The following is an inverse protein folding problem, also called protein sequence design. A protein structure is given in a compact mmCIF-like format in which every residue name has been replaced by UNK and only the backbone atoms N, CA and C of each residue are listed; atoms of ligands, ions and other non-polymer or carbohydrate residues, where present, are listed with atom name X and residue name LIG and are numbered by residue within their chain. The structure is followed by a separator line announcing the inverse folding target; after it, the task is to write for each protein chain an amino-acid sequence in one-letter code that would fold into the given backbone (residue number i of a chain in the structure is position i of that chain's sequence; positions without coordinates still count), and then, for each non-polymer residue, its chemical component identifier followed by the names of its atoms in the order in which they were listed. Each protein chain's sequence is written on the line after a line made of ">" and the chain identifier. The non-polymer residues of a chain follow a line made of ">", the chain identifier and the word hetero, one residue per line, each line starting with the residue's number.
data_IF_805311120139
#
_entry.id   IF_805311120139
#
_cell.length_a   1.000
_cell.length_b   1.000
_cell.length_c   1.000
_cell.angle_alpha   90.00
_cell.angle_beta   90.00
_cell.angle_gamma   90.00
#
_symmetry.space_group_name_H-M   'P 1'
#
loop_
_entity.id
_entity.type
_entity.pdbx_description
1 polymer ?
#
# COMPACT_ATOMS: atom_id res chain seq x y z
N UNK A 1 4.74 5.65 6.21
CA UNK A 1 4.12 5.68 7.10
C UNK A 1 5.47 4.92 8.34
N UNK A 2 5.81 5.85 9.29
CA UNK A 2 6.93 4.80 9.96
C UNK A 2 6.46 3.46 10.96
N UNK A 3 7.26 2.89 11.32
CA UNK A 3 7.13 1.58 11.62
C UNK A 3 6.43 1.50 13.05
N UNK A 4 7.06 2.63 13.65
CA UNK A 4 6.75 2.87 15.23
C UNK A 4 5.61 3.35 15.35
N UNK A 5 4.34 3.47 14.42
CA UNK A 5 3.19 3.99 14.12
C UNK A 5 2.07 2.91 14.49
N UNK A 6 2.55 2.03 14.31
CA UNK A 6 1.62 0.81 14.10
C UNK A 6 1.70 0.00 15.80
N UNK A 7 2.77 0.76 16.75
CA UNK A 7 2.37 0.41 18.29
C UNK A 7 1.71 1.04 18.82
N UNK A 8 0.47 1.45 17.81
CA UNK A 8 -0.61 2.24 18.82
C UNK A 8 -1.63 2.72 17.51
N UNK A 9 -2.67 2.01 17.78
CA UNK A 9 -3.90 2.14 17.27
C UNK A 9 -4.43 3.48 15.99
N UNK A 10 -4.37 4.53 17.58
CA UNK A 10 -4.50 5.29 17.28
C UNK A 10 -3.78 6.78 16.16
N UNK A 11 -2.68 6.00 16.30
CA UNK A 11 -1.79 6.34 15.32
C UNK A 11 -1.86 5.68 13.97
N UNK A 12 -1.98 4.65 14.08
CA UNK A 12 -2.41 3.91 13.06
C UNK A 12 -3.78 4.59 12.08
N UNK A 13 -4.67 4.31 12.71
CA UNK A 13 -5.86 5.04 12.29
C UNK A 13 -5.61 6.72 11.38
N UNK A 14 -4.82 7.40 12.43
CA UNK A 14 -4.41 8.91 11.86
C UNK A 14 -3.88 8.96 10.58
N UNK A 15 -2.75 7.74 10.49
CA UNK A 15 -1.64 7.49 9.52
C UNK A 15 -2.35 7.25 8.04
N UNK A 16 -3.51 6.50 8.07
CA UNK A 16 -4.12 5.88 7.63
C UNK A 16 -4.98 6.31 6.66
N UNK A 17 -5.73 7.46 7.48
CA UNK A 17 -6.42 8.17 7.05
C UNK A 17 -5.84 9.57 6.40
N UNK A 18 -4.81 9.54 7.05
CA UNK A 18 -4.18 10.77 5.81
C UNK A 18 -3.66 10.59 4.53
N UNK A 19 -3.34 8.90 4.81
CA UNK A 19 -2.74 8.78 3.43
C UNK A 19 -4.09 8.43 2.43
N UNK A 20 -5.19 7.72 2.88
CA UNK A 20 -6.30 7.70 2.35
C UNK A 20 -6.90 9.26 1.86
N UNK A 21 -6.78 10.56 2.41
CA UNK A 21 -6.89 11.83 2.42
C UNK A 21 -6.38 12.25 1.07
N UNK A 22 -5.10 11.95 1.02
CA UNK A 22 -4.05 12.24 0.06
C UNK A 22 -4.84 11.52 -1.63
N UNK A 23 -4.63 10.76 -1.34
CA UNK A 23 -5.73 9.19 -2.50
C UNK A 23 -6.81 10.06 -3.25
N UNK A 24 -7.32 10.37 -2.42
CA UNK A 24 -8.72 11.04 -2.98
C UNK A 24 -8.44 12.06 -3.26
N UNK A 25 -7.56 12.69 -2.49
CA UNK A 25 -7.77 14.24 -3.20
C UNK A 25 -6.56 14.65 -4.39
N UNK A 26 -5.46 13.55 -4.37
CA UNK A 26 -4.51 13.61 -6.13
C UNK A 26 -5.28 12.56 -7.09
N UNK A 27 -6.16 11.84 -6.98
CA UNK A 27 -6.37 11.07 -7.51
C UNK A 27 -5.19 10.37 -8.81
N UNK A 28 -4.67 10.01 -8.46
CA UNK A 28 -2.94 9.35 -8.94
C UNK A 28 -2.53 7.71 -8.32
N UNK A 29 -2.56 6.25 -9.11
CA UNK A 29 -1.97 5.85 -8.07
C UNK A 29 -1.21 5.66 -6.67
N UNK A 30 -1.29 5.11 -6.16
CA UNK A 30 -0.53 5.22 -4.88
C UNK A 30 -0.28 3.65 -4.24
N UNK A 31 1.33 3.59 -3.77
CA UNK A 31 1.88 2.61 -3.10
C UNK A 31 2.09 2.99 -1.30
N UNK A 32 1.60 2.81 -0.56
CA UNK A 32 1.97 2.77 0.94
C UNK A 32 2.79 2.29 1.17
N UNK A 33 3.89 2.86 1.89
CA UNK A 33 5.31 1.94 2.28
C UNK A 33 4.92 2.27 4.16
N UNK A 34 5.50 1.08 4.43
CA UNK A 34 5.91 1.15 6.20
C UNK A 34 7.71 1.01 6.20
N UNK A 35 8.28 2.50 6.64
CA UNK A 35 9.51 2.62 6.65
C UNK A 35 9.88 1.69 8.04
N UNK A 36 11.44 1.84 7.71
CA UNK A 36 11.96 1.44 9.11
C UNK A 36 12.01 0.16 9.58
N UNK A 37 11.37 -0.95 8.93
CA UNK A 37 10.97 -2.39 9.59
C UNK A 37 12.09 -3.25 10.46
N UNK A 38 13.33 -2.36 9.71
CA UNK A 38 14.77 -3.03 10.59
C UNK A 38 14.67 -2.79 11.63
N UNK A 39 13.94 -1.80 12.39
CA UNK A 39 14.23 -1.36 13.55
C UNK A 39 13.09 -1.57 14.93
N UNK A 40 11.79 -2.55 14.19
CA UNK A 40 10.81 -3.34 14.73
C UNK A 40 11.97 -4.59 15.40
N UNK A 41 11.94 -5.44 16.13
CA UNK A 41 12.39 -6.37 17.06
C UNK A 41 11.25 -7.51 16.15
N UNK A 42 12.18 -9.06 15.96
CA UNK A 42 11.90 -10.03 15.78
C UNK A 42 10.25 -10.27 16.43
N UNK A 43 9.97 -10.20 17.72
CA UNK A 43 8.86 -10.22 18.10
C UNK A 43 7.77 -9.52 18.22
N UNK A 44 8.54 -8.50 18.04
CA UNK A 44 7.30 -7.45 17.72
C UNK A 44 6.66 -7.66 16.05
N UNK A 45 7.72 -7.79 14.92
CA UNK A 45 7.44 -7.46 13.48
C UNK A 45 6.57 -8.85 13.07
N UNK A 46 6.04 -9.97 13.89
CA UNK A 46 5.40 -11.17 13.51
C UNK A 46 3.94 -10.61 13.81
N UNK A 47 4.11 -9.98 15.24
CA UNK A 47 2.66 -9.52 15.84
C UNK A 47 1.76 -8.27 15.14
N UNK A 48 2.92 -7.12 14.67
CA UNK A 48 2.55 -5.91 14.44
C UNK A 48 2.07 -6.54 12.58
N UNK A 49 2.93 -7.34 12.03
CA UNK A 49 2.86 -7.78 10.77
C UNK A 49 1.13 -8.72 10.69
N UNK A 50 0.55 -9.77 11.86
CA UNK A 50 -0.58 -10.25 11.88
C UNK A 50 -1.78 -9.27 12.23
N UNK A 51 -1.35 -7.61 13.17
CA UNK A 51 -2.08 -7.16 13.73
C UNK A 51 -2.58 -6.17 12.73
N UNK A 52 -1.39 -5.66 11.40
CA UNK A 52 -1.91 -4.54 10.81
C UNK A 52 -1.75 -4.79 8.94
N UNK A 53 -1.35 -5.78 8.48
CA UNK A 53 -1.40 -6.21 7.52
C UNK A 53 -3.13 -6.75 6.56
N UNK A 54 -3.80 -7.45 7.69
CA UNK A 54 -5.24 -7.43 7.33
C UNK A 54 -5.99 -6.71 8.74
N UNK A 55 -6.15 -6.06 8.93
CA UNK A 55 -6.80 -5.75 10.45
C UNK A 55 -8.23 -5.70 10.10
N UNK A 56 -8.81 -6.00 10.58
CA UNK A 56 -10.47 -5.42 10.71
C UNK A 56 -10.72 -3.92 11.89
N UNK A 57 -11.34 -3.04 11.35
CA UNK A 57 -11.41 -1.76 11.94
C UNK A 57 -11.88 -1.91 13.33
N UNK A 58 -12.94 -3.12 13.71
CA UNK A 58 -13.04 -3.52 14.99
C UNK A 58 -12.00 -4.00 15.99
N UNK A 59 -10.80 -4.81 15.45
CA UNK A 59 -9.83 -5.35 16.01
C UNK A 59 -8.66 -3.86 16.49
N UNK A 60 -8.97 -2.93 15.71
CA UNK A 60 -7.75 -1.75 15.63
C UNK A 60 -8.13 -0.74 16.77
N UNK A 61 -10.09 -0.45 16.81
CA UNK A 61 -10.12 0.08 17.65
C UNK A 61 -10.10 -0.58 19.45
N UNK A 62 -10.87 -2.36 19.11
CA UNK A 62 -10.29 -2.67 20.90
C UNK A 62 -8.62 -2.81 21.38
N UNK A 63 -7.89 -2.68 20.42
CA UNK A 63 -6.76 -2.52 20.99
C UNK A 63 -6.20 -1.24 20.99
N UNK A 64 -7.12 -0.04 21.03
CA UNK A 64 -6.50 1.23 21.43
C UNK A 64 -7.02 1.33 23.05
N UNK A 65 -5.93 1.49 23.82
CA UNK A 65 -5.68 1.85 25.06
C UNK A 65 -7.21 2.76 25.73
N UNK A 66 -8.07 2.62 26.24
CA UNK A 66 -9.20 2.92 27.24
C UNK A 66 -8.24 4.10 28.06
N UNK A 67 -8.50 6.08 27.24
CA UNK A 67 -8.70 6.22 28.68
C UNK A 67 -9.44 7.88 29.06
N UNK A 68 -9.49 7.98 30.15
CA UNK A 68 -10.23 9.33 30.44
C UNK A 68 -10.74 10.20 29.53
N UNK A 69 -9.94 10.86 28.34
CA UNK A 69 -10.43 11.30 27.00
C UNK A 69 -10.66 10.61 26.03
N UNK A 70 -9.79 9.50 25.76
CA UNK A 70 -10.56 8.57 24.77
C UNK A 70 -11.59 8.09 25.12
N UNK A 71 -12.41 7.89 25.87
CA UNK A 71 -13.69 7.20 26.26
C UNK A 71 -15.01 8.36 25.99
N UNK A 72 -14.74 10.09 25.59
CA UNK A 72 -15.39 10.52 24.99
C UNK A 72 -15.39 10.57 23.24
N UNK A 73 -14.31 10.11 22.82
CA UNK A 73 -14.17 10.16 21.18
C UNK A 73 -14.32 8.60 20.45
N UNK A 74 -14.65 7.68 21.67
CA UNK A 74 -14.78 6.04 21.16
C UNK A 74 -16.10 6.20 19.78
N UNK A 75 -16.86 6.40 20.07
CA UNK A 75 -17.91 6.92 19.13
C UNK A 75 -17.79 7.27 17.54
N UNK A 76 -16.48 8.62 17.06
CA UNK A 76 -15.79 8.82 16.72
C UNK A 76 -14.48 8.12 15.98
N UNK A 77 -13.80 7.81 17.03
CA UNK A 77 -12.60 6.49 16.34
C UNK A 77 -13.63 5.33 15.86
N UNK A 78 -15.02 4.85 16.55
CA UNK A 78 -15.37 3.53 15.89
C UNK A 78 -15.54 4.32 14.04
N UNK A 79 -16.45 5.20 13.91
CA UNK A 79 -16.81 5.97 12.56
C UNK A 79 -15.87 5.76 11.71
N UNK A 80 -14.47 6.61 12.13
CA UNK A 80 -13.46 6.31 11.42
C UNK A 80 -12.60 5.51 10.77
N UNK A 81 -12.73 4.62 11.88
CA UNK A 81 -12.16 3.01 11.60
C UNK A 81 -13.12 2.43 10.30
N UNK A 82 -14.47 2.42 10.65
CA UNK A 82 -15.70 1.73 9.44
C UNK A 82 -14.85 3.03 8.00
N UNK A 83 -14.97 3.72 7.93
CA UNK A 83 -14.95 4.85 6.83
C UNK A 83 -13.10 3.74 6.16
N UNK A 84 -12.34 3.37 7.14
CA UNK A 84 -10.89 3.04 6.71
C UNK A 84 -11.42 0.90 5.94
N UNK A 85 -11.91 0.76 6.88
CA UNK A 85 -12.87 -0.68 6.46
C UNK A 85 -13.14 -0.26 4.85
N UNK A 86 -14.40 0.24 4.77
CA UNK A 86 -14.84 0.86 3.30
C UNK A 86 -14.10 1.29 2.50
N UNK A 87 -13.20 1.75 2.35
CA UNK A 87 -12.19 1.85 1.70
C UNK A 87 -11.45 0.82 1.49
N UNK A 88 -11.43 -0.12 2.07
CA UNK A 88 -10.38 -1.21 1.67
C UNK A 88 -9.16 -1.15 2.74
N UNK A 89 -9.60 -0.88 4.30
CA UNK A 89 -8.34 -0.40 4.78
C UNK A 89 -6.62 -0.21 4.09
N UNK A 90 -6.32 1.01 4.07
CA UNK A 90 -5.07 1.54 3.67
C UNK A 90 -4.00 0.07 3.32
N UNK A 91 -3.77 -0.29 2.52
CA UNK A 91 -2.66 -1.36 2.11
C UNK A 91 -0.74 -0.78 2.39
N UNK A 92 -0.58 -1.34 3.07
CA UNK A 92 0.92 -0.86 3.36
C UNK A 92 2.05 -1.93 2.64
N UNK A 93 2.84 -1.49 2.42
CA UNK A 93 3.80 -2.12 1.79
C UNK A 93 4.98 -2.47 3.22
N UNK A 94 5.24 -3.53 3.64
CA UNK A 94 6.52 -3.66 5.00
C UNK A 94 7.70 -3.31 4.15
N UNK A 95 8.61 -2.52 3.90
CA UNK A 95 10.06 -2.20 3.91
C UNK A 95 11.20 -1.98 4.37
N UNK A 96 11.89 -3.74 4.34
CA UNK A 96 12.84 -4.09 5.50
C UNK A 96 14.01 -3.58 4.48
N UNK A 97 15.05 -2.33 4.44
CA UNK A 97 16.28 -1.91 3.51
C UNK A 97 17.34 -3.04 3.69
N UNK A 98 16.92 -4.25 4.97
CA UNK A 98 18.41 -5.05 4.92
C UNK A 98 18.11 -6.04 3.98
N UNK A 99 16.78 -6.37 2.98
CA UNK A 99 15.87 -7.42 2.69
C UNK A 99 16.25 -7.47 1.10
N UNK A 100 16.94 -7.58 0.40
CA UNK A 100 17.35 -7.13 -0.94
C UNK A 100 15.93 -7.86 -1.73
N UNK A 101 14.96 -8.78 -1.30
CA UNK A 101 13.85 -9.32 -1.59
C UNK A 101 12.56 -8.64 -1.63
N UNK A 102 12.71 -7.46 -0.14
CA UNK A 102 11.38 -6.23 -0.45
C UNK A 102 11.91 -5.79 -1.48
N UNK A 103 12.55 -5.03 -1.48
CA UNK A 103 12.90 -3.91 -2.85
C UNK A 103 12.49 -4.73 -4.01
N UNK A 104 12.90 -6.00 -4.43
CA UNK A 104 12.37 -7.07 -5.83
C UNK A 104 11.23 -6.45 -5.63
N UNK A 105 10.46 -7.17 -4.28
CA UNK A 105 9.11 -6.75 -4.47
C UNK A 105 8.33 -5.78 -4.44
N UNK A 106 9.08 -4.46 -3.96
CA UNK A 106 8.70 -3.42 -4.26
C UNK A 106 8.62 -2.64 -5.85
N UNK A 107 9.51 -2.66 -6.35
CA UNK A 107 9.72 -2.87 -7.71
C UNK A 107 8.75 -3.04 -8.97
N UNK A 108 8.39 -4.56 -8.64
CA UNK A 108 7.66 -5.22 -9.15
C UNK A 108 6.10 -4.60 -9.07
N UNK A 109 5.99 -4.26 -8.08
CA UNK A 109 4.66 -3.60 -7.30
C UNK A 109 4.49 -1.71 -8.38
N UNK A 110 5.85 -1.71 -8.05
CA UNK A 110 5.66 0.00 -8.92
C UNK A 110 5.46 -0.48 -10.44
N UNK A 111 6.44 -1.21 -11.12
CA UNK A 111 5.91 -1.33 -12.32
C UNK A 111 4.56 -1.79 -12.60
N UNK A 112 3.65 -2.86 -11.96
CA UNK A 112 2.43 -3.10 -12.03
C UNK A 112 1.73 -2.06 -12.07
N UNK A 113 1.61 -0.87 -10.99
CA UNK A 113 0.92 0.57 -10.81
C UNK A 113 0.98 1.25 -12.12
N UNK A 114 1.99 1.27 -12.24
CA UNK A 114 2.28 2.16 -13.32
C UNK A 114 2.01 1.20 -14.75
N UNK A 115 2.09 0.27 -15.16
CA UNK A 115 1.38 -0.20 -16.44
C UNK A 115 2.67 -0.36 -17.69
N UNK A 116 3.90 0.05 -17.08
CA UNK A 116 5.26 -0.11 -17.32
C UNK A 116 5.26 -1.41 -18.29
N UNK A 117 5.66 -2.40 -17.85
CA UNK A 117 5.65 -3.84 -18.65
C UNK A 117 4.80 -4.65 -19.49
N UNK A 118 3.24 -2.98 -19.54
CA UNK A 118 2.44 -3.34 -20.94
C UNK A 118 2.56 -2.37 -21.88
N UNK A 119 3.35 -1.42 -21.93
CA UNK A 119 3.64 -0.35 -23.05
C UNK A 119 5.11 -0.90 -23.90
N UNK A 120 5.95 -1.48 -22.93
CA UNK A 120 6.95 -2.59 -23.95
C UNK A 120 6.28 -3.24 -24.99
N UNK A 121 5.08 -3.47 -25.24
CA UNK A 121 4.89 -4.24 -26.26
C UNK A 121 5.09 -3.74 -27.51
N UNK A 122 6.27 -4.29 -28.31
CA UNK A 122 6.91 -4.15 -29.76
C UNK A 122 5.71 -3.46 -30.54
N UNK A 123 6.17 -2.01 -31.30
CA UNK A 123 5.04 -1.90 -31.73
C UNK A 123 5.70 -2.67 -33.08
N UNK A 124 5.62 -3.96 -33.84
CA UNK A 124 5.87 -4.20 -34.52
C UNK A 124 5.37 -3.33 -36.29
N UNK A 125 6.74 -2.62 -36.64
CA UNK A 125 6.46 -1.38 -37.56
C UNK A 125 6.14 -2.60 -38.75
N UNK A 126 5.29 -2.50 -39.32
CA UNK A 126 4.52 -3.40 -40.23
C UNK A 126 5.69 -3.25 -41.47
N UNK A 127 6.47 -4.54 -41.70
CA UNK A 127 7.13 -4.35 -42.65
C UNK A 127 6.97 -4.26 -44.04
N UNK A 128 7.69 -3.06 -44.88
CA UNK A 128 6.35 -2.76 -46.21
C UNK A 128 6.59 -3.76 -46.98
N UNK A 129 6.00 -4.37 -47.50
CA UNK A 129 5.56 -4.83 -48.80
C UNK A 129 6.39 -5.24 -49.51
N UNK A 130 7.03 -6.06 -49.95
CA UNK A 130 7.79 -6.01 -51.41
C UNK A 130 7.02 -6.29 -51.99
N UNK A 131 6.52 -5.79 -52.96
CA UNK A 131 6.11 -5.98 -54.58
C UNK A 131 7.17 -6.09 -54.99
N UNK A 132 7.18 -7.74 -55.07
CA UNK A 132 7.93 -8.60 -56.25
C UNK A 132 6.70 -9.10 -57.19
N UNK A 133 6.58 -7.66 -58.37
CA UNK A 133 6.66 -7.49 -59.31
C UNK A 133 7.30 -7.35 -60.76
N UNK A 134 8.50 -8.15 -60.50
CA UNK A 134 9.30 -8.22 -61.95
C UNK A 134 9.53 -10.01 -62.10
N UNK A 135 8.46 -10.52 -62.67
CA UNK A 135 8.58 -10.98 -64.44
C UNK A 135 7.63 -11.08 -65.30
N UNK A 136 7.85 -10.87 -66.36
CA UNK A 136 7.69 -11.62 -67.90
C UNK A 136 6.35 -11.31 -68.69
N UNK A 137 6.35 -10.16 -69.42
CA UNK A 137 6.83 -9.95 -70.73
C UNK A 137 6.87 -8.86 -71.64
#
# INVERSE_FOLDING_TARGET
>A
MDANFLTDGSKFIAGSLAALSTMINLEIPHINLLTKMDLISKADKKTLMEQFLEPDAEDIVSGIKETKWNRKYLKLTNGLAQVLDNFGLVKFFPLDIRKEENLISLYSMIDMVLGISEDDDVKIKDDPEIDDDENDQ
#
